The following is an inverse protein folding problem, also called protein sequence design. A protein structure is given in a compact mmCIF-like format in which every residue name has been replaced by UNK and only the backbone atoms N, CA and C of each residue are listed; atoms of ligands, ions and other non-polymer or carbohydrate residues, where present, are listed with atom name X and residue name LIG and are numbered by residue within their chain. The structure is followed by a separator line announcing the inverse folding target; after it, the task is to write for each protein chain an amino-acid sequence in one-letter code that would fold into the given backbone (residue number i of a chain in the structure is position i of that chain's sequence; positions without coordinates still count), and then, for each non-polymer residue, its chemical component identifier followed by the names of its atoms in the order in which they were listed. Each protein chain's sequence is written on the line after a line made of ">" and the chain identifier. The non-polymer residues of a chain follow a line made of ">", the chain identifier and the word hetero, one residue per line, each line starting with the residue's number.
data_IF_139902154809
#
_entry.id   IF_139902154809
#
_cell.length_a   1.000
_cell.length_b   1.000
_cell.length_c   1.000
_cell.angle_alpha   90.00
_cell.angle_beta   90.00
_cell.angle_gamma   90.00
#
_symmetry.space_group_name_H-M   'P 1'
#
loop_
_entity.id
_entity.type
_entity.pdbx_description
1 polymer ?
#
# COMPACT_ATOMS: atom_id res chain seq x y z
N UNK A 1 -13.87 18.65 6.05
CA UNK A 1 -14.16 17.90 6.18
C UNK A 1 -12.73 16.72 6.23
N UNK A 2 -13.48 15.82 7.38
CA UNK A 2 -12.26 14.76 8.06
C UNK A 2 -11.67 14.18 6.61
N UNK A 3 -10.36 13.80 6.73
CA UNK A 3 -9.32 13.08 5.25
C UNK A 3 -10.06 11.38 5.32
N UNK A 4 -9.92 11.29 6.73
CA UNK A 4 -9.38 9.88 7.00
C UNK A 4 -11.09 9.17 7.34
N UNK A 5 -11.54 8.28 6.23
CA UNK A 5 -11.86 6.80 6.43
C UNK A 5 -11.30 6.00 6.84
N UNK A 6 -12.10 5.08 7.74
CA UNK A 6 -11.89 3.81 8.56
C UNK A 6 -9.80 4.16 8.82
N UNK A 7 -9.37 5.19 9.20
CA UNK A 7 -8.40 5.46 10.17
C UNK A 7 -7.12 5.74 8.51
N UNK A 8 -7.17 5.43 7.38
CA UNK A 8 -6.77 4.87 6.37
C UNK A 8 -6.76 6.98 5.70
N UNK A 9 -5.69 7.47 4.84
CA UNK A 9 -5.77 8.99 3.74
C UNK A 9 -6.24 8.28 3.08
N UNK A 10 -7.22 9.09 1.84
CA UNK A 10 -7.72 8.84 0.47
C UNK A 10 -8.60 10.20 -0.08
N UNK A 11 -8.13 9.95 -1.00
CA UNK A 11 -9.24 11.55 -1.89
C UNK A 11 -10.56 11.62 -1.42
N UNK A 12 -10.75 12.84 -0.68
CA UNK A 12 -11.76 12.84 -0.82
C UNK A 12 -12.60 12.54 -2.33
N UNK A 13 -14.05 12.36 -1.95
CA UNK A 13 -14.85 12.06 -3.24
C UNK A 13 -16.09 12.99 -2.71
N UNK A 14 -15.66 14.30 -3.97
CA UNK A 14 -16.77 15.31 -3.97
C UNK A 14 -18.35 14.84 -4.55
N UNK A 15 -18.18 14.24 -5.55
CA UNK A 15 -19.34 13.49 -6.31
C UNK A 15 -19.31 13.29 -7.34
N UNK A 16 -20.46 12.24 -7.34
CA UNK A 16 -20.78 11.16 -8.35
C UNK A 16 -21.64 11.40 -9.18
N UNK A 17 -21.49 11.12 -10.86
CA UNK A 17 -22.37 11.64 -11.80
C UNK A 17 -22.66 9.88 -12.53
N UNK A 18 -23.86 9.69 -12.11
CA UNK A 18 -24.04 7.99 -12.46
C UNK A 18 -24.52 7.76 -14.55
N UNK A 19 -24.78 9.07 -14.54
CA UNK A 19 -25.23 9.56 -15.83
C UNK A 19 -24.44 9.31 -16.83
N UNK A 20 -22.93 10.11 -16.35
CA UNK A 20 -21.84 10.26 -17.43
C UNK A 20 -20.84 9.53 -16.87
N UNK A 21 -21.17 8.67 -15.97
CA UNK A 21 -20.14 7.71 -14.87
C UNK A 21 -18.54 8.05 -14.57
N UNK A 22 -18.52 9.53 -14.37
CA UNK A 22 -17.92 10.11 -13.54
C UNK A 22 -17.32 10.28 -11.96
N UNK A 23 -16.40 10.18 -11.76
CA UNK A 23 -16.57 10.09 -10.07
C UNK A 23 -15.23 11.69 -10.10
N UNK A 24 -16.01 12.73 -9.47
CA UNK A 24 -14.45 13.84 -8.84
C UNK A 24 -14.17 13.90 -7.33
N UNK A 25 -12.84 14.18 -7.61
CA UNK A 25 -12.04 13.15 -6.42
C UNK A 25 -11.14 15.06 -5.87
N UNK A 26 -10.64 14.60 -4.84
CA UNK A 26 -9.62 15.31 -4.65
C UNK A 26 -8.67 15.23 -5.09
N UNK A 27 -7.86 16.28 -5.74
CA UNK A 27 -6.92 16.62 -6.61
C UNK A 27 -5.79 16.49 -4.84
N UNK A 28 -4.63 15.87 -4.70
CA UNK A 28 -3.61 15.52 -4.11
C UNK A 28 -2.38 16.26 -4.66
N UNK A 29 -2.21 17.37 -3.78
CA UNK A 29 -1.90 18.56 -4.88
C UNK A 29 -0.26 18.28 -3.82
N UNK A 30 1.22 18.48 -4.64
CA UNK A 30 2.38 18.52 -3.86
C UNK A 30 2.37 17.20 -3.01
N UNK A 31 1.94 16.25 -4.20
CA UNK A 31 2.45 14.56 -3.23
C UNK A 31 2.84 14.31 -5.38
N UNK A 32 3.81 12.74 -5.11
CA UNK A 32 4.54 12.10 -5.95
C UNK A 32 3.86 10.76 -5.35
N UNK A 33 4.46 9.94 -6.77
CA UNK A 33 4.12 8.24 -6.09
C UNK A 33 5.12 7.77 -5.31
N UNK A 34 4.68 6.64 -4.72
CA UNK A 34 5.41 6.02 -4.17
C UNK A 34 6.28 5.75 -4.70
N UNK A 35 6.18 4.97 -6.05
CA UNK A 35 7.09 4.34 -7.25
C UNK A 35 8.20 5.38 -7.64
N UNK A 36 7.92 7.13 -7.92
CA UNK A 36 8.81 7.55 -8.41
C UNK A 36 9.38 7.83 -7.40
N UNK A 37 9.03 8.06 -6.19
CA UNK A 37 10.19 8.48 -4.62
C UNK A 37 11.23 7.31 -4.53
N UNK A 38 10.92 6.08 -4.82
CA UNK A 38 11.68 5.04 -4.55
C UNK A 38 13.08 5.27 -5.61
N UNK A 39 12.23 5.32 -6.63
CA UNK A 39 13.42 5.06 -8.16
C UNK A 39 14.20 6.47 -7.77
N UNK A 40 13.69 7.70 -7.66
CA UNK A 40 14.59 8.69 -7.59
C UNK A 40 15.51 9.10 -6.34
N UNK A 41 15.21 8.15 -5.01
CA UNK A 41 16.08 7.64 -3.76
C UNK A 41 17.20 6.80 -4.05
N UNK A 42 17.30 5.82 -4.65
CA UNK A 42 18.06 4.90 -5.00
C UNK A 42 19.51 5.11 -4.76
N UNK A 43 19.59 6.79 -4.91
CA UNK A 43 21.15 7.13 -4.55
C UNK A 43 21.16 7.60 -3.56
N UNK A 44 20.06 8.03 -2.76
CA UNK A 44 20.05 8.77 -1.58
C UNK A 44 20.16 8.34 0.25
N UNK A 45 19.89 8.77 1.02
CA UNK A 45 19.57 8.28 2.11
C UNK A 45 19.43 7.34 2.49
N UNK A 46 19.44 5.75 3.11
CA UNK A 46 18.61 4.68 3.33
C UNK A 46 17.69 5.15 4.59
N UNK A 47 17.90 5.83 5.58
CA UNK A 47 17.22 6.50 6.63
C UNK A 47 15.64 6.87 5.81
N UNK A 48 15.29 7.80 4.61
CA UNK A 48 14.11 7.72 4.26
C UNK A 48 13.49 6.67 3.79
N UNK A 49 14.14 5.86 3.02
CA UNK A 49 13.18 4.66 2.32
C UNK A 49 12.81 3.90 3.54
N UNK A 50 13.45 3.60 4.60
CA UNK A 50 13.50 3.00 6.13
C UNK A 50 12.11 3.80 6.52
N UNK A 51 12.31 5.01 6.75
CA UNK A 51 10.68 5.45 7.33
C UNK A 51 9.34 5.39 6.44
N UNK A 52 10.06 5.53 4.79
CA UNK A 52 8.74 5.18 3.89
C UNK A 52 8.27 3.90 3.91
N UNK A 53 9.05 2.36 4.07
CA UNK A 53 9.03 1.51 4.88
C UNK A 53 7.99 1.32 5.63
N UNK A 54 8.61 1.63 6.81
CA UNK A 54 7.77 2.05 7.91
C UNK A 54 6.35 2.37 7.96
N UNK A 55 6.36 3.35 7.26
CA UNK A 55 4.74 4.18 6.90
C UNK A 55 3.82 3.52 6.23
N UNK A 56 4.20 2.19 4.83
CA UNK A 56 3.45 1.97 4.26
C UNK A 56 2.86 0.52 5.01
N UNK A 57 3.94 -0.18 6.15
CA UNK A 57 3.84 -1.27 6.95
C UNK A 57 2.36 -0.66 7.50
N UNK A 58 2.30 0.46 8.43
CA UNK A 58 1.74 0.87 9.29
C UNK A 58 -0.10 1.61 8.83
N UNK A 59 0.00 1.97 7.28
CA UNK A 59 -1.00 2.22 6.81
C UNK A 59 -1.79 0.87 6.47
N UNK A 60 -0.98 -0.04 5.78
CA UNK A 60 -1.27 -1.13 5.20
C UNK A 60 -2.11 -2.28 6.73
N UNK A 61 -1.65 -2.18 7.77
CA UNK A 61 -1.86 -2.58 9.03
C UNK A 61 -3.14 -1.98 9.09
N UNK A 62 -3.12 -0.52 9.53
CA UNK A 62 -4.50 -0.11 9.58
C UNK A 62 -5.64 -0.40 8.46
N UNK A 63 -5.53 -0.33 7.05
CA UNK A 63 -6.50 -0.97 5.87
C UNK A 63 -7.33 -2.29 6.59
N UNK A 64 -6.02 -3.55 6.46
CA UNK A 64 -5.80 -4.71 6.77
C UNK A 64 -7.01 -5.01 8.00
N UNK A 65 -6.76 -4.36 9.34
CA UNK A 65 -7.30 -4.43 10.68
C UNK A 65 -8.48 -3.88 10.39
N UNK A 66 -9.28 -2.94 9.95
CA UNK A 66 -10.30 -2.66 9.05
C UNK A 66 -11.45 -3.19 8.12
N UNK A 67 -10.40 -4.33 7.81
CA UNK A 67 -11.22 -5.66 7.19
C UNK A 67 -11.55 -4.59 5.68
N UNK A 68 -10.55 -3.38 4.69
CA UNK A 68 -10.81 -3.38 3.86
C UNK A 68 -9.52 -3.97 3.19
N UNK A 69 -9.83 -4.26 1.68
CA UNK A 69 -8.78 -4.80 0.83
C UNK A 69 -8.64 -3.75 -0.32
N UNK A 70 -7.76 -3.73 -0.84
CA UNK A 70 -7.22 -2.94 -1.88
C UNK A 70 -7.51 -3.47 -3.19
N UNK A 71 -7.48 -4.72 -3.21
CA UNK A 71 -7.14 -5.68 -4.63
C UNK A 71 -6.21 -5.13 -5.57
N UNK A 72 -5.95 -3.92 -5.87
CA UNK A 72 -4.41 -3.48 -7.00
C UNK A 72 -4.02 -2.67 -6.28
N UNK A 73 -2.86 -3.59 -4.98
CA UNK A 73 -2.05 -2.72 -4.00
C UNK A 73 -0.93 -2.49 -5.11
N UNK A 74 -0.66 -1.28 -5.41
CA UNK A 74 1.08 -0.87 -5.93
C UNK A 74 1.38 0.01 -5.76
N UNK A 75 3.17 0.67 -5.77
CA UNK A 75 3.51 1.75 -5.40
C UNK A 75 2.98 2.73 -5.93
N UNK A 76 2.49 2.83 -7.68
CA UNK A 76 1.62 3.37 -8.11
C UNK A 76 0.23 4.15 -7.88
N UNK A 77 -0.19 3.58 -7.14
CA UNK A 77 -1.82 3.51 -6.14
C UNK A 77 -1.14 4.24 -4.60
N UNK A 78 -0.29 4.61 -4.15
CA UNK A 78 0.27 5.19 -3.12
C UNK A 78 0.66 6.60 -3.51
N UNK A 79 0.54 7.72 -2.76
CA UNK A 79 1.09 8.96 -3.08
C UNK A 79 1.65 9.52 -1.70
N UNK A 80 3.33 9.58 -1.96
CA UNK A 80 3.36 10.28 -0.95
C UNK A 80 3.06 11.47 -1.09
N UNK A 81 2.68 12.31 0.01
CA UNK A 81 2.82 14.02 0.36
C UNK A 81 3.85 14.89 1.59
N UNK A 82 4.83 15.29 0.60
CA UNK A 82 5.81 16.06 1.43
C UNK A 82 4.82 17.03 2.55
N UNK A 83 4.96 16.81 4.00
CA UNK A 83 4.68 17.72 4.89
C UNK A 83 5.29 19.43 4.62
N UNK A 84 4.47 20.22 4.41
CA UNK A 84 5.57 21.28 3.93
C UNK A 84 5.80 21.88 4.96
N UNK A 85 5.82 21.44 6.18
CA UNK A 85 6.30 22.19 7.25
C UNK A 85 6.84 21.59 8.87
N UNK A 86 6.52 19.80 8.75
CA UNK A 86 7.12 19.19 9.71
C UNK A 86 8.13 17.87 9.41
N UNK A 87 8.41 18.06 8.08
CA UNK A 87 9.18 16.97 7.67
C UNK A 87 8.51 15.52 7.81
N UNK A 88 6.94 15.76 7.89
CA UNK A 88 6.55 14.13 8.17
C UNK A 88 6.10 13.55 6.65
N UNK A 89 6.30 13.18 6.53
CA UNK A 89 5.86 12.24 5.26
C UNK A 89 4.27 11.62 5.36
N UNK A 90 3.37 12.00 4.80
CA UNK A 90 2.24 11.53 4.71
C UNK A 90 1.86 10.54 3.30
N UNK A 91 1.36 9.34 4.16
CA UNK A 91 0.76 8.88 2.74
C UNK A 91 -0.55 8.66 2.67
N UNK A 92 -0.65 8.76 1.01
CA UNK A 92 -2.77 8.27 0.43
C UNK A 92 -2.59 7.47 -0.16
N UNK A 93 -3.38 6.50 0.23
CA UNK A 93 -3.27 5.48 -0.74
C UNK A 93 -4.70 5.94 -1.76
N UNK A 94 -4.64 5.31 -3.37
CA UNK A 94 -5.69 6.11 -4.47
C UNK A 94 -6.24 4.68 -5.28
N UNK A 95 -7.06 4.65 -5.96
CA UNK A 95 -7.57 3.87 -7.03
C UNK A 95 -8.17 2.77 -6.19
N UNK A 96 -9.45 2.84 -5.55
CA UNK A 96 -9.62 1.66 -5.01
C UNK A 96 -11.23 1.17 -5.43
N UNK A 97 -10.87 0.97 -6.72
CA UNK A 97 -12.05 0.89 -8.04
C UNK A 97 -12.08 -1.10 -7.92
N UNK A 98 -11.19 -1.59 -7.41
CA UNK A 98 -11.30 -2.82 -7.48
C UNK A 98 -11.34 -3.48 -5.99
N UNK A 99 -11.17 -2.14 -4.53
CA UNK A 99 -11.82 -2.92 -3.32
C UNK A 99 -12.60 -2.87 -2.83
N UNK A 100 -12.56 -3.92 -1.58
CA UNK A 100 -13.71 -4.71 -1.25
C UNK A 100 -13.40 -5.05 0.50
N UNK A 101 -14.31 -5.13 1.10
CA UNK A 101 -14.73 -5.11 2.38
C UNK A 101 -14.43 -7.09 2.75
N UNK A 102 -13.62 -7.32 3.57
CA UNK A 102 -13.51 -8.88 3.56
C UNK A 102 -12.67 -9.05 5.41
N UNK A 103 -12.92 -10.00 6.13
CA UNK A 103 -12.60 -10.55 7.06
C UNK A 103 -11.40 -11.40 7.30
N UNK A 104 -11.46 -12.08 5.65
CA UNK A 104 -10.73 -13.32 5.78
C UNK A 104 -8.70 -12.63 5.41
N UNK A 105 -8.34 -13.56 6.63
CA UNK A 105 -6.85 -13.62 6.35
C UNK A 105 -6.37 -13.52 4.88
N UNK A 106 -7.23 -14.57 3.95
CA UNK A 106 -6.43 -15.07 2.63
C UNK A 106 -6.56 -13.85 1.99
N UNK A 107 -7.39 -13.08 1.73
CA UNK A 107 -7.37 -11.78 1.15
C UNK A 107 -6.33 -11.07 1.40
N UNK A 108 -6.28 -10.64 2.47
CA UNK A 108 -5.27 -9.56 2.87
C UNK A 108 -3.65 -10.51 2.16
N UNK A 109 -3.70 -11.34 2.60
CA UNK A 109 -2.16 -12.41 2.07
C UNK A 109 -2.37 -12.12 0.49
N UNK A 110 -3.04 -11.94 -0.19
CA UNK A 110 -3.13 -12.14 -0.89
C UNK A 110 -3.08 -10.62 -1.78
N UNK A 111 -3.26 -9.62 -1.14
CA UNK A 111 -3.31 -8.16 -1.37
C UNK A 111 -1.55 -7.78 -0.85
N UNK A 112 -1.33 -8.23 0.19
CA UNK A 112 -0.24 -8.05 0.72
C UNK A 112 1.28 -9.23 -0.87
N UNK A 113 0.70 -9.97 -1.06
CA UNK A 113 1.69 -10.78 -1.99
C UNK A 113 1.35 -9.72 -3.54
N UNK A 114 0.25 -9.47 -4.12
CA UNK A 114 -0.30 -8.21 -5.28
C UNK A 114 1.35 -7.45 -4.96
N UNK A 115 1.06 -6.43 -3.74
CA UNK A 115 2.22 -5.79 -3.32
C UNK A 115 3.80 -5.54 -3.47
N UNK A 116 4.07 -6.88 -2.95
CA UNK A 116 5.27 -7.76 -2.92
C UNK A 116 5.95 -8.06 -4.25
N UNK A 117 4.70 -8.76 -5.22
CA UNK A 117 5.43 -8.85 -6.56
C UNK A 117 4.88 -7.34 -7.25
N UNK A 118 4.14 -6.62 -7.24
CA UNK A 118 4.80 -5.27 -7.85
C UNK A 118 5.65 -4.40 -7.56
N UNK A 119 6.19 -4.51 -5.74
CA UNK A 119 7.18 -3.57 -5.27
C UNK A 119 8.52 -4.13 -6.08
N UNK A 120 8.92 -5.63 -5.83
CA UNK A 120 10.03 -5.84 -6.33
C UNK A 120 10.13 -6.13 -7.95
N UNK A 121 9.01 -5.75 -8.81
CA UNK A 121 9.23 -5.84 -10.24
C UNK A 121 9.28 -4.61 -10.53
N UNK A 122 9.55 -3.41 -9.64
CA UNK A 122 9.56 -2.07 -10.07
C UNK A 122 10.60 -1.85 -9.70
N UNK A 123 11.01 -1.70 -8.25
CA UNK A 123 12.56 -1.36 -7.85
C UNK A 123 13.15 -3.00 -7.34
N UNK A 124 13.98 -3.11 -8.38
CA UNK A 124 15.22 -4.23 -8.57
C UNK A 124 16.33 -3.90 -6.91
N UNK A 125 16.64 -4.63 -6.09
CA UNK A 125 17.54 -4.51 -5.24
C UNK A 125 16.36 -4.08 -3.49
N UNK A 126 15.65 -4.01 -3.74
CA UNK A 126 14.94 -3.29 -2.35
C UNK A 126 13.98 -4.55 -1.83
N UNK A 127 14.55 -5.65 -2.02
CA UNK A 127 13.76 -7.05 -0.68
C UNK A 127 14.23 -6.96 0.91
N UNK A 128 14.89 -6.05 0.72
CA UNK A 128 15.45 -5.65 2.46
C UNK A 128 14.55 -4.27 2.63
N UNK A 129 13.74 -3.88 2.07
CA UNK A 129 13.09 -2.13 1.94
C UNK A 129 11.52 -3.27 2.40
N UNK A 130 11.23 -4.04 1.10
CA UNK A 130 9.88 -4.94 1.54
C UNK A 130 10.13 -5.98 3.00
N UNK A 131 10.82 -6.13 3.43
CA UNK A 131 10.99 -7.17 4.84
C UNK A 131 11.14 -5.70 6.08
N UNK A 132 11.62 -4.72 5.66
CA UNK A 132 11.37 -3.83 6.78
C UNK A 132 9.57 -3.25 6.56
N UNK A 133 9.20 -2.81 5.95
CA UNK A 133 7.68 -3.17 5.66
C UNK A 133 7.05 -4.02 6.53
N UNK A 134 6.95 -5.14 6.05
CA UNK A 134 6.44 -6.08 6.98
C UNK A 134 6.58 -6.85 8.13
N UNK A 135 7.71 -5.95 8.71
CA UNK A 135 7.85 -5.92 9.72
C UNK A 135 7.45 -5.00 10.41
N UNK A 136 6.96 -3.58 10.00
CA UNK A 136 5.81 -2.41 10.55
C UNK A 136 4.52 -2.56 10.28
N UNK A 137 4.02 -3.56 9.45
CA UNK A 137 2.96 -3.85 9.15
C UNK A 137 2.92 -5.15 10.51
N UNK A 138 3.42 -5.74 10.63
CA UNK A 138 3.58 -7.11 11.79
C UNK A 138 3.28 -6.55 13.14
N UNK A 139 4.11 -5.85 13.43
CA UNK A 139 4.50 -4.21 14.49
C UNK A 139 3.03 -3.80 14.56
N UNK A 140 2.23 -3.07 13.99
CA UNK A 140 1.03 -2.62 13.54
C UNK A 140 -0.38 -3.18 13.58
N UNK A 141 -0.32 -4.45 12.72
CA UNK A 141 -1.83 -5.21 12.87
C UNK A 141 -1.93 -6.23 14.20
N UNK A 142 -3.13 -5.49 14.65
CA UNK A 142 -3.28 -7.03 15.46
C UNK A 142 -3.97 -8.08 15.30
N UNK A 143 -4.41 -8.39 13.79
CA UNK A 143 -4.42 -9.81 12.57
C UNK A 143 -2.99 -9.87 11.75
N UNK A 144 -2.24 -9.84 12.33
CA UNK A 144 -0.50 -9.79 11.20
C UNK A 144 -0.39 -11.00 11.18
N UNK A 145 -0.54 -11.97 12.39
CA UNK A 145 -0.18 -13.63 12.10
C UNK A 145 -0.84 -14.23 10.91
N UNK A 146 -1.96 -14.17 11.77
CA UNK A 146 -3.02 -14.85 9.99
C UNK A 146 -2.54 -14.26 9.14
N UNK A 147 -2.49 -13.05 8.85
CA UNK A 147 -2.23 -13.03 6.99
C UNK A 147 -0.36 -13.10 6.56
N UNK A 148 0.12 -12.88 7.34
CA UNK A 148 1.39 -13.20 6.79
C UNK A 148 1.66 -14.79 7.46
N UNK A 149 1.06 -15.36 7.84
CA UNK A 149 0.76 -16.73 7.65
C UNK A 149 0.43 -17.26 6.07
N UNK A 150 -0.95 -16.63 5.61
CA UNK A 150 -1.46 -16.75 4.22
C UNK A 150 -0.87 -16.11 3.18
N UNK A 151 0.05 -14.69 3.52
CA UNK A 151 1.03 -14.63 2.80
C UNK A 151 2.16 -15.41 2.38
N UNK A 152 2.39 -16.37 3.11
CA UNK A 152 3.68 -17.81 2.86
C UNK A 152 3.05 -18.39 2.30
N UNK A 153 1.29 -19.50 2.16
CA UNK A 153 0.81 -20.05 1.81
C UNK A 153 0.53 -19.73 0.44
N UNK A 154 0.12 -18.21 -0.14
CA UNK A 154 0.04 -17.45 -1.08
C UNK A 154 1.76 -17.22 -2.34
N UNK A 155 2.94 -17.67 -1.54
CA UNK A 155 3.59 -17.51 -1.95
C UNK A 155 4.21 -18.54 -2.53
N UNK A 156 3.98 -19.86 -1.60
CA UNK A 156 3.91 -21.14 -2.28
C UNK A 156 3.67 -21.77 -3.01
N UNK A 157 2.32 -21.31 -3.76
CA UNK A 157 1.13 -21.34 -4.59
C UNK A 157 1.83 -20.43 -5.81
N UNK A 158 2.11 -18.95 -5.68
CA UNK A 158 2.77 -18.44 -6.51
C UNK A 158 4.18 -19.04 -7.58
N UNK A 159 5.05 -19.64 -6.80
CA UNK A 159 6.59 -20.19 -7.00
C UNK A 159 5.96 -21.44 -8.14
N UNK A 160 4.68 -22.39 -7.85
CA UNK A 160 4.51 -23.68 -8.63
C UNK A 160 3.57 -23.27 -9.97
N UNK A 161 2.84 -22.66 -9.95
CA UNK A 161 2.75 -21.71 -11.53
C UNK A 161 3.62 -21.10 -12.05
N UNK A 162 4.27 -20.50 -11.78
CA UNK A 162 5.67 -20.02 -12.72
C UNK A 162 6.93 -21.41 -13.11
N UNK A 163 6.58 -22.76 -12.51
CA UNK A 163 7.25 -23.60 -13.27
C UNK A 163 6.63 -24.48 -14.23
N UNK A 164 5.36 -23.93 -14.41
CA UNK A 164 4.33 -24.53 -15.70
C UNK A 164 4.66 -23.42 -16.69
N UNK A 165 5.56 -23.17 -17.39
CA UNK A 165 6.10 -21.54 -18.73
C UNK A 165 6.89 -22.52 -19.28
#
# INVERSE_FOLDING_TARGET
>A
MDRTCYSISAPVVYFVDYTSHCIFLENIVGSITVRDHIASTQKGPEERLDQLAKKMGQILAKMHDEDVVHGDLTTSNMLLKAGAESGEMELVLIDFGLSYISSLPEDKGVDMYVLEKAFLSTHPNTEALFEKLLKAYAASSKKSHAVIKKLDEVRLRGRKRSMVG
#
